data_IF_265719524041
#
_entry.id   IF_265719524041
#
_cell.length_a   1.000
_cell.length_b   1.000
_cell.length_c   1.000
_cell.angle_alpha   90.00
_cell.angle_beta   90.00
_cell.angle_gamma   90.00
#
_symmetry.space_group_name_H-M   'P 1'
#
loop_
_entity.id
_entity.type
_entity.pdbx_description
1 polymer ?
#
# COMPACT_ATOMS: atom_id res chain seq x y z
N UNK A 1 -12.68 -22.24 -15.42
CA UNK A 1 -12.74 -20.98 -15.58
C UNK A 1 -11.68 -20.07 -16.60
N UNK A 2 -11.83 -18.77 -16.93
CA UNK A 2 -10.92 -18.70 -17.81
C UNK A 2 -10.20 -17.53 -17.34
N UNK A 3 -8.89 -16.72 -17.61
CA UNK A 3 -7.98 -16.13 -17.20
C UNK A 3 -7.43 -14.95 -18.08
N UNK A 4 -7.72 -13.68 -18.04
CA UNK A 4 -7.02 -12.63 -19.25
C UNK A 4 -6.26 -11.68 -17.98
N UNK A 5 -5.30 -11.21 -18.54
CA UNK A 5 -4.74 -10.43 -17.98
C UNK A 5 -4.25 -8.55 -18.79
N UNK A 6 -3.84 -7.49 -18.25
CA UNK A 6 -3.34 -7.38 -19.06
C UNK A 6 -2.63 -5.63 -18.02
N UNK A 7 -1.67 -5.41 -18.88
CA UNK A 7 -0.04 -4.44 -18.33
C UNK A 7 -1.07 -2.90 -18.26
N UNK A 8 -0.47 -2.41 -17.53
CA UNK A 8 -0.61 -0.46 -17.68
C UNK A 8 0.55 -0.19 -17.09
N UNK A 9 0.64 0.92 -17.65
CA UNK A 9 1.53 2.43 -16.97
C UNK A 9 0.87 3.35 -16.48
N UNK A 10 0.31 3.09 -15.14
CA UNK A 10 -0.45 4.04 -14.62
C UNK A 10 0.24 5.26 -14.28
N UNK A 11 -0.21 6.59 -14.95
CA UNK A 11 0.61 7.81 -14.45
C UNK A 11 0.06 8.70 -13.14
N UNK A 12 0.73 8.68 -12.41
CA UNK A 12 0.40 9.66 -10.86
C UNK A 12 -0.35 11.00 -11.44
N UNK A 13 -0.99 11.59 -10.92
CA UNK A 13 -1.62 12.72 -10.78
C UNK A 13 -0.75 13.91 -10.25
N UNK A 14 0.19 13.30 -9.36
CA UNK A 14 1.36 14.35 -8.80
C UNK A 14 2.71 13.33 -9.21
N UNK A 15 4.10 13.92 -9.31
CA UNK A 15 4.98 13.05 -8.56
C UNK A 15 4.85 12.48 -7.40
N UNK A 16 5.83 11.25 -6.97
CA UNK A 16 5.58 10.65 -5.62
C UNK A 16 6.99 9.90 -5.04
N UNK A 17 6.78 10.94 -4.24
CA UNK A 17 8.70 10.86 -3.88
C UNK A 17 8.40 10.48 -2.55
N UNK A 18 9.02 9.39 -2.02
CA UNK A 18 9.84 8.79 -0.79
C UNK A 18 11.24 9.09 -0.70
N UNK A 19 11.63 8.69 0.24
CA UNK A 19 13.60 8.48 0.74
C UNK A 19 13.97 7.85 0.10
N UNK A 20 13.25 7.05 -0.87
CA UNK A 20 14.27 5.91 -1.68
C UNK A 20 14.37 6.62 -3.14
N UNK A 21 13.44 8.12 -3.33
CA UNK A 21 13.33 7.97 -4.49
C UNK A 21 11.74 8.59 -5.26
N UNK A 22 11.49 9.07 -6.49
CA UNK A 22 10.62 9.41 -7.13
C UNK A 22 9.37 9.03 -8.36
N UNK A 23 8.76 8.59 -8.67
CA UNK A 23 7.73 8.05 -8.84
C UNK A 23 6.70 9.05 -9.60
N UNK A 24 6.73 8.87 -11.45
CA UNK A 24 5.75 9.87 -11.53
C UNK A 24 4.73 8.66 -12.48
N UNK A 25 5.19 7.29 -12.39
CA UNK A 25 4.07 5.89 -12.97
C UNK A 25 4.46 5.31 -11.86
N UNK A 26 3.49 4.29 -12.32
CA UNK A 26 3.27 2.45 -11.63
C UNK A 26 2.94 1.58 -12.66
N UNK A 27 3.91 1.37 -13.34
CA UNK A 27 3.81 -0.40 -13.59
C UNK A 27 2.86 -1.67 -13.29
N UNK A 28 1.67 -2.01 -13.78
CA UNK A 28 1.05 -2.54 -13.07
C UNK A 28 0.20 -3.52 -13.76
N UNK A 29 0.14 -4.89 -13.24
CA UNK A 29 -0.85 -6.10 -14.00
C UNK A 29 -2.08 -6.27 -13.22
N UNK A 30 -2.95 -6.33 -14.39
CA UNK A 30 -4.44 -6.24 -14.17
C UNK A 30 -4.87 -7.71 -14.76
N UNK A 31 -5.68 -8.53 -13.75
CA UNK A 31 -5.70 -9.77 -13.96
C UNK A 31 -7.11 -9.97 -13.92
N UNK A 32 -8.11 -10.68 -14.88
CA UNK A 32 -9.47 -10.73 -14.98
C UNK A 32 -9.51 -12.40 -15.02
N UNK A 33 -10.43 -13.14 -13.66
CA UNK A 33 -11.20 -14.07 -13.94
C UNK A 33 -12.10 -14.28 -14.39
N UNK A 34 -12.49 -15.19 -14.96
CA UNK A 34 -14.13 -15.23 -15.72
C UNK A 34 -14.60 -16.60 -15.20
N UNK A 35 -15.93 -16.56 -15.09
CA UNK A 35 -16.26 -17.68 -14.66
C UNK A 35 -18.07 -18.01 -14.57
N UNK A 36 -18.93 -18.72 -15.32
CA UNK A 36 -19.61 -18.52 -16.28
C UNK A 36 -20.61 -17.45 -16.28
N UNK A 37 -19.65 -16.12 -17.40
CA UNK A 37 -20.06 -15.31 -17.73
C UNK A 37 -20.08 -14.03 -16.91
N UNK A 38 -19.49 -14.40 -15.40
CA UNK A 38 -19.32 -13.52 -14.57
C UNK A 38 -17.58 -13.01 -14.30
N UNK A 39 -17.21 -11.74 -13.99
CA UNK A 39 -15.74 -11.27 -14.19
C UNK A 39 -15.38 -10.44 -12.93
N UNK A 40 -14.27 -11.08 -12.24
CA UNK A 40 -13.77 -10.61 -11.59
C UNK A 40 -12.21 -10.37 -11.78
N UNK A 41 -12.00 -9.18 -11.05
CA UNK A 41 -10.59 -8.35 -11.25
C UNK A 41 -9.35 -8.19 -9.82
N UNK A 42 -7.98 -8.07 -10.17
CA UNK A 42 -7.16 -7.99 -9.69
C UNK A 42 -5.99 -7.39 -10.02
N UNK A 43 -5.46 -6.88 -9.04
CA UNK A 43 -4.55 -5.68 -9.80
C UNK A 43 -2.80 -5.94 -8.33
N UNK A 44 -2.20 -6.25 -9.29
CA UNK A 44 -0.45 -6.45 -8.98
C UNK A 44 0.77 -5.29 -9.16
N UNK A 45 0.82 -3.99 -8.61
CA UNK A 45 1.55 -3.40 -8.93
C UNK A 45 2.82 -3.76 -8.98
N UNK A 46 3.85 -3.67 -10.08
CA UNK A 46 5.67 -3.60 -9.86
C UNK A 46 6.09 -3.05 -9.09
N UNK A 47 7.21 -3.60 -8.34
CA UNK A 47 7.74 -2.71 -6.79
C UNK A 47 8.81 -3.25 -6.65
N UNK A 48 10.11 -2.43 -7.64
CA UNK A 48 11.42 -2.60 -7.52
C UNK A 48 11.68 -3.27 -6.37
N UNK A 49 11.51 -2.52 -5.36
CA UNK A 49 12.29 -3.96 -3.85
C UNK A 49 12.21 -4.75 -3.89
N UNK A 50 11.13 -5.02 -4.15
CA UNK A 50 10.75 -6.94 -4.45
C UNK A 50 11.09 -7.76 -5.76
N UNK A 51 12.13 -7.18 -6.39
CA UNK A 51 12.09 -7.57 -7.86
C UNK A 51 10.87 -8.47 -8.35
N UNK A 52 9.90 -7.65 -8.75
CA UNK A 52 9.03 -8.45 -9.00
C UNK A 52 8.73 -7.36 -10.15
N UNK A 53 9.22 -7.02 -11.29
CA UNK A 53 8.70 -6.10 -12.74
C UNK A 53 7.47 -7.34 -13.09
N UNK A 54 6.64 -6.58 -14.11
CA UNK A 54 5.06 -7.02 -14.50
C UNK A 54 5.46 -7.93 -15.30
N UNK A 55 7.01 -7.81 -16.32
CA UNK A 55 7.07 -9.02 -17.45
C UNK A 55 7.16 -10.38 -16.38
N UNK A 56 7.73 -10.27 -15.00
CA UNK A 56 8.08 -11.78 -14.52
C UNK A 56 6.48 -12.21 -14.15
N UNK A 57 5.79 -11.54 -13.39
CA UNK A 57 4.57 -11.58 -13.47
C UNK A 57 3.41 -12.74 -14.49
N UNK A 58 3.88 -11.86 -15.79
CA UNK A 58 3.20 -11.95 -16.60
C UNK A 58 4.03 -13.54 -17.16
N UNK A 59 5.45 -13.89 -17.36
CA UNK A 59 5.89 -15.08 -17.74
C UNK A 59 5.37 -15.96 -16.42
N UNK A 60 5.44 -16.02 -15.12
CA UNK A 60 5.04 -16.96 -14.16
C UNK A 60 3.47 -17.30 -14.17
N UNK A 61 2.88 -16.24 -14.39
CA UNK A 61 1.14 -16.25 -14.92
C UNK A 61 1.25 -17.11 -16.03
N UNK A 62 2.18 -16.90 -17.40
CA UNK A 62 1.65 -18.02 -18.70
C UNK A 62 2.06 -19.57 -18.58
N UNK A 63 3.21 -19.67 -17.81
CA UNK A 63 3.44 -21.18 -17.26
C UNK A 63 2.67 -21.96 -16.49
N UNK A 64 1.59 -21.08 -16.01
CA UNK A 64 0.63 -21.96 -15.19
C UNK A 64 -0.40 -21.59 -15.70
N UNK A 65 -1.33 -20.59 -16.51
CA UNK A 65 -2.42 -20.63 -17.06
C UNK A 65 -3.52 -21.13 -17.17
N UNK A 66 -3.18 -22.78 -17.66
CA UNK A 66 -3.80 -23.96 -17.74
C UNK A 66 -4.20 -24.61 -16.40
N UNK A 67 -3.31 -24.30 -15.43
CA UNK A 67 -3.98 -24.87 -13.98
C UNK A 67 -5.05 -24.50 -13.42
N UNK A 68 -4.56 -22.88 -13.92
CA UNK A 68 -5.58 -21.83 -13.44
C UNK A 68 -7.04 -22.23 -13.74
N UNK A 69 -6.87 -22.46 -15.44
CA UNK A 69 -8.03 -22.84 -16.37
C UNK A 69 -8.73 -23.65 -15.90
N UNK A 70 -8.02 -24.54 -15.35
CA UNK A 70 -9.05 -26.05 -14.73
C UNK A 70 -9.11 -25.91 -13.49
N UNK A 71 -8.95 -24.96 -12.79
CA UNK A 71 -9.47 -25.37 -11.26
C UNK A 71 -10.96 -24.68 -11.03
N UNK A 72 -11.66 -25.57 -10.81
CA UNK A 72 -12.71 -25.64 -10.33
C UNK A 72 -13.13 -24.34 -9.35
N UNK A 73 -13.36 -23.16 -9.43
CA UNK A 73 -13.84 -22.00 -8.60
C UNK A 73 -14.99 -22.15 -7.72
N UNK A 74 -14.47 -22.53 -6.67
CA UNK A 74 -16.29 -22.39 -5.54
C UNK A 74 -15.88 -21.66 -4.43
N UNK A 75 -14.60 -21.36 -3.43
CA UNK A 75 -14.46 -20.81 -2.74
C UNK A 75 -13.01 -19.89 -3.06
N UNK A 76 -12.78 -18.53 -2.57
CA UNK A 76 -11.53 -17.78 -2.69
C UNK A 76 -10.50 -18.29 -2.02
N UNK A 77 -10.92 -18.97 -0.24
CA UNK A 77 -9.72 -18.88 0.39
C UNK A 77 -8.61 -20.33 -0.77
N UNK A 78 -9.75 -21.39 -0.90
CA UNK A 78 -9.39 -22.74 -1.60
C UNK A 78 -8.90 -22.40 -2.61
N UNK A 79 -8.74 -21.24 -3.56
CA UNK A 79 -8.13 -20.62 -4.67
C UNK A 79 -6.89 -20.04 -4.32
N UNK A 80 -6.95 -19.40 -3.29
CA UNK A 80 -5.79 -18.62 -2.65
C UNK A 80 -4.72 -19.81 -2.45
N UNK A 81 -5.12 -20.92 -1.37
CA UNK A 81 -3.83 -22.01 -1.63
C UNK A 81 -3.65 -22.54 -2.61
N UNK A 82 -4.43 -22.62 -3.73
CA UNK A 82 -3.94 -23.55 -5.07
C UNK A 82 -2.63 -22.42 -5.55
N UNK A 83 -3.09 -20.71 -5.76
CA UNK A 83 -2.42 -19.85 -5.98
C UNK A 83 -1.41 -19.84 -5.39
N UNK A 84 -1.42 -19.82 -4.13
CA UNK A 84 0.27 -19.49 -3.38
C UNK A 84 0.99 -20.78 -3.72
N UNK A 85 0.44 -22.09 -4.01
CA UNK A 85 0.97 -23.28 -4.04
C UNK A 85 1.78 -23.26 -5.77
N UNK A 86 1.08 -22.84 -6.73
CA UNK A 86 1.59 -22.35 -7.63
C UNK A 86 2.95 -21.35 -8.40
N UNK A 87 2.74 -20.34 -7.15
CA UNK A 87 3.29 -18.98 -7.49
C UNK A 87 4.24 -19.00 -6.01
N UNK A 88 4.60 -19.43 -5.52
CA UNK A 88 5.33 -19.70 -3.90
C UNK A 88 6.41 -18.41 -4.06
N UNK A 89 6.92 -17.89 -4.83
CA UNK A 89 8.12 -16.61 -5.11
C UNK A 89 7.54 -15.49 -5.84
N UNK A 90 6.11 -15.75 -6.03
CA UNK A 90 5.74 -14.41 -6.52
C UNK A 90 4.19 -13.84 -5.41
N UNK A 91 4.30 -13.43 -4.61
CA UNK A 91 3.58 -12.71 -3.90
C UNK A 91 2.22 -11.78 -4.36
N UNK A 92 3.19 -10.80 -5.30
CA UNK A 92 2.28 -10.26 -5.62
C UNK A 92 1.49 -10.44 -7.04
N UNK A 93 1.68 -11.53 -7.80
CA UNK A 93 0.94 -12.27 -8.64
C UNK A 93 -0.73 -13.10 -7.84
N UNK A 94 0.01 -14.12 -6.62
CA UNK A 94 -0.69 -14.19 -6.11
C UNK A 94 -1.80 -13.66 -5.17
N UNK A 95 -1.24 -11.83 -5.10
CA UNK A 95 -2.12 -11.18 -4.36
C UNK A 95 -2.97 -10.82 -5.35
N UNK A 96 -2.60 -10.63 -6.84
CA UNK A 96 -3.91 -9.82 -7.75
C UNK A 96 -4.44 -11.08 -8.05
N UNK A 97 -4.35 -12.05 -8.12
CA UNK A 97 -5.70 -13.40 -8.31
C UNK A 97 -6.19 -14.02 -7.10
N UNK A 98 -5.50 -13.59 -5.91
CA UNK A 98 -6.97 -14.01 -4.80
C UNK A 98 -7.65 -12.57 -4.85
N UNK A 99 -8.01 -11.48 -5.20
CA UNK A 99 -7.87 -10.11 -5.17
C UNK A 99 -9.51 -9.98 -5.91
N UNK A 100 -8.98 -10.68 -7.61
CA UNK A 100 -9.58 -11.36 -8.74
C UNK A 100 -10.80 -12.60 -8.30
N UNK A 101 -10.51 -13.64 -7.37
CA UNK A 101 -10.91 -14.96 -6.49
C UNK A 101 -12.43 -13.98 -5.78
N UNK A 102 -12.08 -12.75 -4.77
CA UNK A 102 -12.78 -12.44 -4.12
C UNK A 102 -13.31 -11.77 -5.15
N UNK A 103 -13.62 -10.69 -5.73
CA UNK A 103 -14.14 -9.72 -6.87
C UNK A 103 -15.09 -10.69 -7.18
N UNK A 104 -14.72 -12.20 -8.13
CA UNK A 104 -15.52 -12.54 -8.79
C UNK A 104 -16.50 -13.52 -7.70
N UNK A 105 -16.34 -13.64 -6.56
CA UNK A 105 -17.20 -14.60 -5.88
C UNK A 105 -18.55 -13.57 -4.92
N UNK A 106 -17.40 -12.56 -4.37
CA UNK A 106 -18.53 -11.37 -4.19
C UNK A 106 -19.91 -11.15 -5.39
N UNK A 107 -19.42 -10.83 -6.62
CA UNK A 107 -20.43 -10.92 -7.74
C UNK A 107 -21.52 -12.01 -8.01
N UNK A 108 -20.62 -13.56 -7.55
CA UNK A 108 -21.24 -14.82 -7.91
C UNK A 108 -22.58 -14.86 -6.85
N UNK A 109 -21.95 -14.26 -5.72
CA UNK A 109 -22.96 -14.24 -4.71
C UNK A 109 -24.43 -13.12 -4.36
N UNK A 110 -23.94 -12.13 -5.71
CA UNK A 110 -24.73 -10.87 -5.54
C UNK A 110 -24.26 -10.03 -4.54
N UNK A 111 -23.29 -9.67 -3.77
CA UNK A 111 -22.94 -9.10 -2.72
C UNK A 111 -21.81 -8.88 -2.53
N UNK A 112 -21.70 -7.64 -1.13
CA UNK A 112 -20.44 -6.94 -1.02
C UNK A 112 -19.53 -7.83 -0.19
N UNK A 113 -18.15 -7.74 -0.33
CA UNK A 113 -17.43 -8.38 0.63
C UNK A 113 -17.88 -8.58 2.14
N UNK A 114 -17.69 -6.80 2.52
CA UNK A 114 -18.42 -6.93 3.86
C UNK A 114 -18.95 -7.29 4.18
N UNK A 115 -20.27 -7.72 3.38
CA UNK A 115 -21.47 -7.81 3.81
C UNK A 115 -21.43 -9.79 3.97
N UNK A 116 -20.92 -10.47 3.03
CA UNK A 116 -20.18 -11.82 3.10
C UNK A 116 -19.62 -12.60 4.52
N UNK A 117 -18.93 -10.94 4.71
CA UNK A 117 -17.98 -11.30 6.12
C UNK A 117 -18.34 -10.69 7.40
N UNK A 118 -20.04 -10.36 7.25
CA UNK A 118 -20.46 -10.15 8.21
C UNK A 118 -19.39 -8.46 9.15
N UNK A 119 -19.02 -7.97 8.29
CA UNK A 119 -18.49 -6.56 8.63
C UNK A 119 -19.48 -5.21 8.46
N UNK A 120 -19.53 -4.47 10.12
CA UNK A 120 -20.20 -3.25 9.57
C UNK A 120 -19.80 -2.24 8.96
N UNK A 121 -19.96 -1.46 7.97
CA UNK A 121 -19.16 -0.52 6.91
C UNK A 121 -19.38 0.61 7.98
N UNK A 122 -20.05 0.69 8.59
CA UNK A 122 -20.22 1.74 9.87
C UNK A 122 -18.99 2.02 10.35
N UNK A 123 -18.22 1.07 10.60
CA UNK A 123 -16.70 0.65 11.51
C UNK A 123 -15.66 1.01 11.32
N UNK A 124 -15.66 1.22 9.39
CA UNK A 124 -14.58 1.21 8.72
C UNK A 124 -13.71 2.19 9.55
N UNK A 125 -12.21 2.42 9.52
CA UNK A 125 -11.63 3.33 9.96
C UNK A 125 -11.67 4.49 9.06
N UNK A 126 -11.39 5.68 9.30
CA UNK A 126 -10.80 6.88 7.90
C UNK A 126 -9.66 6.66 7.75
N UNK A 127 -9.61 6.55 6.19
CA UNK A 127 -8.52 6.36 5.39
C UNK A 127 -7.64 7.62 5.54
N UNK A 128 -6.29 7.95 5.10
CA UNK A 128 -5.64 8.75 5.15
C UNK A 128 -5.58 8.88 3.77
N UNK A 129 -4.62 10.60 3.45
CA UNK A 129 -4.52 10.94 2.01
C UNK A 129 -3.00 10.97 2.36
N UNK A 130 -2.29 10.35 1.15
CA UNK A 130 -0.89 10.77 1.12
C UNK A 130 -0.34 11.81 0.49
N UNK A 131 0.59 12.17 0.92
CA UNK A 131 1.73 13.63 0.63
C UNK A 131 3.17 12.96 0.22
N UNK A 132 3.60 12.91 -0.73
CA UNK A 132 5.09 12.38 -0.80
C UNK A 132 6.16 13.63 -0.30
N UNK A 133 7.26 13.50 -0.55
CA UNK A 133 8.29 14.60 -0.32
C UNK A 133 8.06 15.63 -1.21
N UNK A 134 7.96 16.66 -1.30
CA UNK A 134 8.49 17.98 -2.19
C UNK A 134 9.12 18.96 -1.28
N UNK A 135 8.48 20.42 -2.11
CA UNK A 135 9.46 21.88 -1.69
C UNK A 135 8.04 21.91 -0.85
N UNK A 136 8.21 22.48 0.64
CA UNK A 136 7.15 22.61 1.38
C UNK A 136 5.67 23.39 1.11
N UNK A 137 5.92 24.71 0.43
CA UNK A 137 4.79 24.69 -0.61
C UNK A 137 4.11 24.26 -1.31
N UNK A 138 4.20 23.49 -2.40
CA UNK A 138 3.84 22.30 -3.15
C UNK A 138 3.43 21.23 -2.26
N UNK A 139 3.80 20.67 -0.70
CA UNK A 139 3.10 20.00 -0.23
C UNK A 139 1.79 20.63 0.58
N UNK A 140 1.72 22.10 0.82
CA UNK A 140 1.12 22.71 1.20
C UNK A 140 -0.06 22.65 0.04
N UNK A 141 0.09 23.22 -0.90
CA UNK A 141 -0.80 23.25 -2.07
C UNK A 141 -1.39 21.56 -2.39
N UNK A 142 -0.95 20.74 -2.23
CA UNK A 142 -1.98 18.92 -2.51
C UNK A 142 -2.52 19.26 -1.18
N UNK A 143 -2.37 19.72 0.06
CA UNK A 143 -3.23 19.46 1.32
C UNK A 143 -4.37 20.73 0.81
N UNK A 144 -4.46 21.54 0.37
CA UNK A 144 -5.38 22.71 -0.39
C UNK A 144 -6.05 22.10 -1.65
N UNK A 145 -5.68 21.73 -2.24
CA UNK A 145 -6.60 20.53 -3.56
C UNK A 145 -7.45 19.42 -3.19
N UNK A 146 -6.56 19.00 -1.79
CA UNK A 146 -7.27 17.80 -1.26
C UNK A 146 -7.61 17.86 0.00
N UNK A 147 -8.27 18.81 0.63
CA UNK A 147 -8.83 19.42 2.00
C UNK A 147 -9.37 17.34 2.92
N UNK A 148 -8.33 16.53 3.42
CA UNK A 148 -8.77 15.74 4.75
C UNK A 148 -8.24 15.33 5.69
N UNK A 149 -9.10 14.90 6.53
CA UNK A 149 -9.20 14.71 8.20
C UNK A 149 -7.63 14.15 8.34
N UNK A 150 -7.08 13.21 7.35
CA UNK A 150 -6.10 12.33 7.63
C UNK A 150 -5.11 12.83 6.98
N UNK A 151 -4.03 13.10 7.03
CA UNK A 151 -2.66 12.74 6.01
C UNK A 151 -1.65 12.48 6.47
N UNK A 152 -0.77 11.44 5.79
CA UNK A 152 0.11 10.67 5.70
C UNK A 152 0.83 11.13 4.92
N UNK A 153 2.37 11.83 5.72
CA UNK A 153 3.12 12.53 5.23
C UNK A 153 4.41 11.97 5.12
N UNK A 154 5.21 11.58 3.74
CA UNK A 154 6.58 11.22 3.47
C UNK A 154 7.31 12.10 4.27
N UNK A 155 8.11 11.43 4.99
CA UNK A 155 9.67 12.02 4.99
C UNK A 155 10.49 10.99 5.06
N UNK A 156 11.68 11.34 5.47
CA UNK A 156 13.00 10.90 5.22
C UNK A 156 14.22 11.79 4.56
N UNK A 157 14.11 13.00 5.13
CA UNK A 157 15.13 14.24 5.09
C UNK A 157 15.95 14.60 5.76
N UNK A 158 16.32 15.63 5.80
CA UNK A 158 17.56 16.67 6.87
C UNK A 158 15.91 17.75 7.82
N UNK A 159 15.45 17.43 6.54
CA UNK A 159 14.49 18.98 7.58
C UNK A 159 13.23 18.52 7.73
N UNK A 160 12.89 17.47 8.23
CA UNK A 160 11.68 16.29 8.27
C UNK A 160 11.29 17.59 9.45
N UNK A 161 11.34 17.77 10.49
CA UNK A 161 11.10 19.03 11.54
C UNK A 161 10.53 19.89 11.16
N UNK A 162 11.05 20.88 10.33
CA UNK A 162 10.77 21.86 9.47
C UNK A 162 9.65 21.71 8.84
N UNK A 163 9.52 20.66 7.79
CA UNK A 163 8.50 20.23 6.91
C UNK A 163 7.30 20.76 8.02
N UNK A 164 7.05 19.27 9.03
CA UNK A 164 5.91 19.03 9.78
C UNK A 164 5.31 20.13 10.32
N UNK A 165 6.88 21.13 11.08
CA UNK A 165 6.23 22.15 11.84
C UNK A 165 5.70 23.35 10.75
N UNK A 166 5.92 23.52 9.23
CA UNK A 166 5.29 24.34 8.36
C UNK A 166 3.94 23.81 7.87
N UNK A 167 4.02 22.56 7.52
CA UNK A 167 2.70 21.79 7.09
C UNK A 167 1.45 22.15 8.64
N UNK A 168 2.02 22.23 9.44
CA UNK A 168 1.18 22.45 10.90
C UNK A 168 0.32 23.73 10.70
N UNK A 169 0.63 24.67 10.40
CA UNK A 169 0.33 25.84 10.13
C UNK A 169 -0.79 26.14 8.93
N UNK A 170 -0.85 24.90 8.03
CA UNK A 170 -1.94 25.06 7.17
C UNK A 170 -3.43 24.23 7.61
N UNK A 171 -2.98 23.07 8.76
CA UNK A 171 -3.78 22.42 9.04
C UNK A 171 -4.01 22.03 10.47
N UNK A 172 -4.98 21.90 10.62
CA UNK A 172 -5.59 20.89 11.93
C UNK A 172 -5.51 19.36 12.15
N UNK A 173 -5.44 19.30 10.72
CA UNK A 173 -5.47 17.51 10.45
C UNK A 173 -5.02 16.62 11.02
N UNK A 174 -5.46 15.20 11.70
CA UNK A 174 -4.74 14.35 12.11
C UNK A 174 -3.17 14.23 10.98
N UNK A 175 -2.20 14.07 11.44
CA UNK A 175 -0.93 13.92 10.46
C UNK A 175 -0.10 12.92 11.34
N UNK A 176 -0.39 11.90 10.11
CA UNK A 176 0.79 10.35 10.57
C UNK A 176 2.20 10.59 9.63
N UNK A 177 2.92 9.80 10.34
CA UNK A 177 4.18 10.19 9.51
C UNK A 177 4.45 8.75 8.82
N UNK A 178 5.12 8.41 7.42
CA UNK A 178 5.99 7.51 7.34
C UNK A 178 7.21 8.00 6.40
N UNK A 179 8.25 7.27 7.50
CA UNK A 179 9.69 7.64 6.95
C UNK A 179 10.82 6.83 5.75
N UNK A 180 9.68 5.48 6.17
CA UNK A 180 10.41 4.43 4.64
C UNK A 180 11.67 4.18 4.90
N UNK A 181 11.91 3.85 6.39
CA UNK A 181 12.89 3.32 6.65
C UNK A 181 14.23 4.21 6.38
N UNK A 182 14.02 5.60 6.50
CA UNK A 182 14.98 6.55 6.48
C UNK A 182 16.21 6.69 7.49
N UNK A 183 15.67 6.68 8.85
CA UNK A 183 16.30 6.92 9.87
C UNK A 183 17.36 6.04 10.70
N UNK A 184 17.94 6.32 11.78
CA UNK A 184 18.71 5.77 12.77
C UNK A 184 17.87 5.87 13.99
N UNK A 185 18.29 4.77 14.78
CA UNK A 185 17.66 4.91 15.74
C UNK A 185 17.54 6.60 16.72
N UNK A 186 19.22 6.62 17.39
CA UNK A 186 18.57 7.69 17.79
C UNK A 186 17.97 9.43 17.31
N UNK A 187 18.47 9.10 16.01
CA UNK A 187 17.68 10.24 14.87
C UNK A 187 16.21 10.38 15.17
N UNK A 188 15.88 8.92 15.11
CA UNK A 188 14.39 8.69 15.00
C UNK A 188 13.35 9.12 16.56
N UNK A 189 14.25 8.86 17.40
CA UNK A 189 13.86 9.31 19.13
C UNK A 189 13.85 11.12 19.21
N UNK A 190 14.74 11.71 18.67
CA UNK A 190 14.96 13.06 18.91
C UNK A 190 13.52 13.27 17.67
N UNK A 191 13.64 12.45 16.49
CA UNK A 191 12.77 13.75 15.60
C UNK A 191 11.19 13.08 15.76
N UNK A 192 11.00 11.83 16.72
CA UNK A 192 9.66 11.84 17.33
C UNK A 192 9.54 12.47 18.39
N UNK A 193 10.11 12.52 18.91
CA UNK A 193 10.00 14.13 20.14
C UNK A 193 9.82 15.16 19.87
N UNK A 194 10.11 15.89 18.95
CA UNK A 194 9.62 16.70 18.64
C UNK A 194 7.90 16.97 17.41
N UNK A 195 7.86 15.75 17.22
CA UNK A 195 6.82 15.29 16.19
C UNK A 195 5.32 15.14 17.39
N UNK A 196 5.66 14.99 18.52
CA UNK A 196 4.73 15.13 19.39
C UNK A 196 4.47 15.85 20.09
N UNK A 197 4.69 17.01 19.94
CA UNK A 197 4.53 18.89 20.50
C UNK A 197 4.22 18.81 19.04
N UNK A 198 4.05 18.65 17.84
CA UNK A 198 3.32 19.27 16.42
C UNK A 198 1.94 18.76 16.47
N UNK A 199 1.13 17.27 17.38
CA UNK A 199 0.16 16.66 17.19
C UNK A 199 0.38 15.59 16.36
N UNK A 200 1.72 14.87 16.02
CA UNK A 200 1.25 14.06 15.04
C UNK A 200 1.06 12.25 15.77
N UNK A 201 0.16 11.42 14.67
CA UNK A 201 -0.34 10.73 15.77
C UNK A 201 0.63 9.21 15.70
N UNK A 202 1.11 8.99 14.77
CA UNK A 202 2.26 7.66 14.61
C UNK A 202 3.17 7.47 13.91
N UNK A 203 4.17 7.40 14.33
CA UNK A 203 5.10 7.34 13.05
C UNK A 203 5.07 5.58 12.44
N UNK A 204 5.17 5.43 10.85
CA UNK A 204 5.58 4.28 10.33
C UNK A 204 6.98 4.71 10.04
N UNK A 205 7.43 2.55 10.21
CA UNK A 205 8.39 2.51 9.68
C UNK A 205 9.68 3.43 9.35
N UNK A 206 10.37 3.63 10.98
CA UNK A 206 11.31 4.33 11.31
C UNK A 206 12.90 4.47 10.60
N UNK A 207 13.11 2.83 11.00
CA UNK A 207 14.20 2.06 10.93
C UNK A 207 14.18 1.17 9.69
N UNK A 208 15.40 0.81 9.68
CA UNK A 208 15.06 -0.32 8.21
C UNK A 208 15.01 -1.59 8.76
N UNK A 209 14.24 -2.20 7.50
CA UNK A 209 13.16 -3.49 8.01
C UNK A 209 13.51 -4.88 9.28
N UNK A 210 14.94 -4.75 8.56
CA UNK A 210 16.23 -5.66 9.77
C UNK A 210 16.78 -5.01 11.17
N UNK A 211 16.40 -3.49 11.33
CA UNK A 211 16.71 -3.10 12.48
C UNK A 211 15.76 -3.33 13.85
N UNK A 212 16.13 -4.27 14.30
CA UNK A 212 15.09 -5.22 15.38
C UNK A 212 15.62 -4.64 16.59
N UNK A 213 17.00 -4.46 16.93
CA UNK A 213 17.80 -3.03 18.11
C UNK A 213 17.20 -2.62 18.30
N UNK A 214 16.97 -1.54 17.37
CA UNK A 214 16.93 0.13 17.19
C UNK A 214 15.10 -0.07 17.28
N UNK A 215 14.70 -0.62 16.73
CA UNK A 215 13.02 -0.61 17.18
C UNK A 215 12.58 -1.28 18.26
N UNK A 216 13.43 -2.21 18.95
CA UNK A 216 13.44 -2.30 20.45
C UNK A 216 13.58 -0.82 21.41
N UNK A 217 14.78 -0.60 20.93
CA UNK A 217 14.97 0.91 21.85
C UNK A 217 13.88 2.04 21.48
N UNK A 218 13.40 2.10 20.58
CA UNK A 218 12.33 3.07 19.68
C UNK A 218 11.18 3.08 20.59
N UNK A 219 10.65 1.04 20.90
CA UNK A 219 9.30 1.02 21.34
C UNK A 219 9.39 1.34 23.01
N UNK A 220 10.81 1.26 23.20
CA UNK A 220 10.62 1.32 25.18
C UNK A 220 10.91 3.36 25.20
N UNK A 221 11.03 3.94 24.40
CA UNK A 221 11.43 5.34 24.91
C UNK A 221 10.12 6.56 23.71
N UNK A 222 9.82 5.76 22.54
CA UNK A 222 8.95 6.34 22.46
C UNK A 222 7.67 7.25 22.64
N UNK A 223 7.43 8.24 22.71
CA UNK A 223 6.22 8.86 22.97
C UNK A 223 5.15 9.24 22.05
N UNK A 224 5.00 8.24 20.88
CA UNK A 224 4.21 8.39 19.96
C UNK A 224 4.29 6.69 19.50
N UNK A 225 2.76 5.92 19.03
CA UNK A 225 2.83 4.85 18.44
C UNK A 225 3.98 4.58 17.26
N UNK A 226 4.43 3.52 17.01
CA UNK A 226 5.21 3.10 15.70
C UNK A 226 4.83 2.06 15.35
#
# INVERSE_FOLDING_TARGET
>A
MKIKYRSYNLRFKHPFTISRGTKTHQPTLIVELEHFGIKGYGEAPAISYYDLPVEKMIEDLETKKAFIEKFSFTDPERFWHYCHHLFPKNSFLVCALDIAGWDLFGKMKRKKLYELWGLDISKNPMTDFTIGIDAVDVMVDKMKETPWPIYKIKLGTEHDVEIITELRKHTSSVIRIDANAAWKADEALEKINAFKHLGVELIEQPLAKDDWEGMKFLFKRSPLPL
#
